data_IF_763421609396
#
_entry.id   IF_763421609396
#
_cell.length_a   1.000
_cell.length_b   1.000
_cell.length_c   1.000
_cell.angle_alpha   90.00
_cell.angle_beta   90.00
_cell.angle_gamma   90.00
#
_symmetry.space_group_name_H-M   'P 1'
#
loop_
_entity.id
_entity.type
_entity.pdbx_description
1 polymer ?
#
# COMPACT_ATOMS: atom_id res chain seq x y z
N UNK A 1 -3.50 9.99 -11.29
CA UNK A 1 -3.27 10.05 -9.89
C UNK A 1 -4.88 11.11 -9.34
N UNK A 2 -5.05 10.55 -8.29
CA UNK A 2 -6.30 10.79 -7.48
C UNK A 2 -5.89 11.93 -6.91
N UNK A 3 -7.08 12.67 -6.84
CA UNK A 3 -6.83 14.02 -6.25
C UNK A 3 -6.94 13.76 -4.48
N UNK A 4 -7.47 12.50 -3.75
CA UNK A 4 -7.63 11.98 -2.13
C UNK A 4 -6.10 11.77 -1.95
N UNK A 5 -5.41 11.36 -2.75
CA UNK A 5 -3.91 10.93 -2.11
C UNK A 5 -2.66 12.27 -2.11
N UNK A 6 -2.46 12.06 -0.61
CA UNK A 6 -1.40 13.60 -0.14
C UNK A 6 -0.13 12.91 -0.24
N UNK A 7 0.51 12.96 -1.27
CA UNK A 7 2.01 12.48 -1.82
C UNK A 7 3.05 14.01 -0.93
N UNK A 8 2.45 14.39 0.12
CA UNK A 8 3.40 15.45 0.44
C UNK A 8 3.00 15.31 2.15
N UNK A 9 1.96 14.76 2.49
CA UNK A 9 1.80 13.98 3.81
C UNK A 9 3.36 13.61 4.60
N UNK A 10 3.70 13.85 5.62
CA UNK A 10 4.69 13.23 6.55
C UNK A 10 4.23 12.49 7.89
N UNK A 11 3.01 12.80 7.95
CA UNK A 11 2.44 11.73 9.58
C UNK A 11 2.70 10.78 9.36
N UNK A 12 3.15 10.01 10.08
CA UNK A 12 3.34 8.74 10.61
C UNK A 12 2.32 8.07 10.09
N UNK A 13 1.18 7.69 10.74
CA UNK A 13 0.37 7.39 10.79
C UNK A 13 -0.65 7.31 9.51
N UNK A 14 -0.70 8.32 8.67
CA UNK A 14 -0.91 8.25 7.56
C UNK A 14 0.06 7.86 6.46
N UNK A 15 1.30 7.75 6.49
CA UNK A 15 2.22 7.01 6.12
C UNK A 15 2.16 5.76 6.46
N UNK A 16 1.89 5.20 7.41
CA UNK A 16 2.10 3.67 7.51
C UNK A 16 0.76 3.01 7.20
N UNK A 17 -0.58 3.91 7.13
CA UNK A 17 -1.95 3.32 6.67
C UNK A 17 -1.43 2.98 4.27
N UNK A 18 -0.76 4.48 3.92
CA UNK A 18 -0.14 3.81 2.95
C UNK A 18 0.52 3.21 2.31
N UNK A 19 1.62 2.31 3.25
CA UNK A 19 2.28 1.62 3.30
C UNK A 19 1.55 0.19 3.60
N UNK A 20 0.46 0.12 4.49
CA UNK A 20 -0.22 -1.24 4.64
C UNK A 20 -0.88 -1.13 3.36
N UNK A 21 -1.66 -0.42 2.29
CA UNK A 21 -2.12 -0.51 0.90
C UNK A 21 -0.92 -1.10 0.29
N UNK A 22 0.00 -0.79 0.08
CA UNK A 22 1.39 -0.98 -0.84
C UNK A 22 1.31 -2.77 -0.41
N UNK A 23 1.64 -2.77 0.73
CA UNK A 23 1.87 -4.68 1.60
C UNK A 23 0.73 -5.60 0.72
N UNK A 24 -0.92 -4.78 0.63
CA UNK A 24 -1.92 -5.36 0.13
C UNK A 24 -1.82 -6.21 -1.04
N UNK A 25 -1.33 -4.26 -2.05
CA UNK A 25 -1.26 -4.55 -3.62
C UNK A 25 0.15 -5.64 -3.79
N UNK A 26 1.28 -5.74 -3.40
CA UNK A 26 2.31 -7.06 -3.85
C UNK A 26 1.74 -7.94 -3.16
N UNK A 27 0.69 -8.02 -2.63
CA UNK A 27 0.53 -9.47 -2.27
C UNK A 27 -0.57 -9.93 -3.69
N UNK A 28 -0.99 -9.03 -3.75
CA UNK A 28 -2.07 -9.39 -4.84
C UNK A 28 -1.37 -9.70 -6.27
N UNK A 29 -0.62 -8.87 -6.36
CA UNK A 29 0.67 -8.80 -7.79
C UNK A 29 1.08 -9.79 -7.68
N UNK A 30 1.83 -10.66 -6.65
CA UNK A 30 2.26 -11.59 -6.42
C UNK A 30 1.75 -13.23 -6.76
N UNK A 31 0.77 -13.06 -5.81
CA UNK A 31 -0.08 -14.57 -5.45
C UNK A 31 -1.88 -14.32 -5.85
N UNK A 32 -2.15 -12.81 -6.58
CA UNK A 32 -3.80 -12.85 -6.92
C UNK A 32 -4.72 -12.94 -5.95
N UNK A 33 -5.88 -13.14 -6.21
CA UNK A 33 -6.61 -13.51 -4.96
C UNK A 33 -6.34 -14.06 -3.99
N UNK A 34 -6.20 -14.32 -2.31
CA UNK A 34 -6.16 -15.91 -1.71
C UNK A 34 -7.62 -15.11 -0.55
N UNK A 35 -7.75 -16.20 -0.36
CA UNK A 35 -8.77 -16.19 1.03
C UNK A 35 -8.35 -15.83 2.10
N UNK A 36 -7.37 -15.42 2.84
CA UNK A 36 -7.05 -14.23 3.92
C UNK A 36 -5.60 -13.73 3.87
N UNK A 37 -5.69 -12.77 3.12
CA UNK A 37 -4.79 -11.93 2.51
C UNK A 37 -3.98 -10.77 3.39
N UNK A 38 -3.24 -9.67 3.28
CA UNK A 38 -2.89 -9.04 4.25
C UNK A 38 -3.71 -8.23 5.17
N UNK A 39 -4.81 -7.66 4.63
CA UNK A 39 -5.72 -6.89 5.04
C UNK A 39 -6.58 -7.32 5.75
N UNK A 40 -6.31 -8.84 5.68
CA UNK A 40 -7.95 -9.36 6.57
C UNK A 40 -7.05 -9.73 7.53
N UNK A 41 -5.47 -9.98 7.73
CA UNK A 41 -5.09 -11.18 8.95
C UNK A 41 -4.53 -9.96 9.59
N UNK A 42 -4.00 -8.63 9.16
CA UNK A 42 -2.84 -7.83 9.69
C UNK A 42 -3.87 -6.30 9.79
N UNK A 43 -4.97 -6.19 9.10
CA UNK A 43 -5.39 -4.49 9.25
C UNK A 43 -5.72 -3.97 11.00
N UNK A 44 -6.34 -4.95 11.40
CA UNK A 44 -6.47 -4.46 12.74
C UNK A 44 -5.38 -4.12 13.41
N UNK A 45 -4.23 -4.86 13.50
CA UNK A 45 -3.09 -4.88 14.67
C UNK A 45 -2.16 -4.23 13.78
N UNK A 46 -2.22 -3.44 12.61
CA UNK A 46 -1.25 -2.44 11.96
C UNK A 46 -1.92 -1.15 11.89
N UNK A 47 -3.57 -0.91 12.28
CA UNK A 47 -4.02 0.06 12.56
C UNK A 47 -3.78 1.05 14.06
N UNK A 48 -3.48 -0.32 15.18
CA UNK A 48 -3.21 0.20 16.62
C UNK A 48 -2.08 -0.09 16.92
N UNK A 49 -1.33 -1.29 16.44
CA UNK A 49 0.04 -1.27 17.08
C UNK A 49 1.07 -1.74 16.00
N UNK A 50 1.27 -0.88 15.11
CA UNK A 50 1.71 -0.87 13.67
C UNK A 50 3.23 -1.04 14.16
N UNK A 51 4.49 -1.22 15.13
CA UNK A 51 5.71 -1.45 15.64
C UNK A 51 5.61 -3.13 15.56
N UNK A 52 4.63 -3.62 16.22
CA UNK A 52 4.75 -5.15 16.31
C UNK A 52 4.44 -5.75 15.18
N UNK A 53 3.66 -5.23 14.20
CA UNK A 53 3.41 -6.24 12.73
C UNK A 53 3.95 -5.91 11.76
N UNK A 54 4.87 -4.57 11.70
CA UNK A 54 5.51 -3.69 10.10
C UNK A 54 6.39 -4.88 9.91
N UNK A 55 7.35 -5.17 10.86
CA UNK A 55 8.48 -6.00 10.65
C UNK A 55 8.43 -7.43 9.42
N UNK A 56 7.46 -7.81 10.10
CA UNK A 56 6.76 -9.46 9.52
C UNK A 56 6.19 -8.36 8.41
N UNK A 57 5.21 -7.70 7.85
CA UNK A 57 4.70 -7.33 6.36
C UNK A 57 6.12 -6.77 5.70
N UNK A 58 7.32 -6.25 6.40
CA UNK A 58 7.91 -5.95 5.41
C UNK A 58 8.72 -6.85 4.79
N UNK A 59 8.56 -7.99 5.44
CA UNK A 59 9.76 -9.55 4.83
C UNK A 59 8.52 -9.88 4.06
N UNK A 60 7.59 -9.91 4.10
CA UNK A 60 6.41 -10.52 3.30
C UNK A 60 6.39 -9.54 1.84
N UNK A 61 6.74 -8.91 2.45
CA UNK A 61 7.14 -7.76 0.89
C UNK A 61 8.15 -7.71 0.00
N UNK A 62 9.22 -8.27 0.59
CA UNK A 62 10.54 -8.87 0.13
C UNK A 62 10.12 -9.91 -0.92
N UNK A 63 9.24 -10.96 -0.18
CA UNK A 63 8.95 -11.70 -0.97
C UNK A 63 8.16 -11.70 -1.94
N UNK A 64 7.52 -11.12 -1.61
CA UNK A 64 6.14 -10.91 -2.96
C UNK A 64 7.05 -9.76 -3.80
N UNK A 65 7.51 -8.45 -3.43
CA UNK A 65 8.28 -8.29 -4.47
C UNK A 65 9.21 -9.40 -5.46
N UNK A 66 9.90 -10.02 -4.94
CA UNK A 66 10.93 -10.98 -5.59
C UNK A 66 10.00 -12.10 -6.86
N UNK A 67 8.50 -12.09 -6.42
CA UNK A 67 8.14 -13.16 -7.28
C UNK A 67 7.26 -11.86 -8.46
N UNK A 68 6.51 -11.01 -7.77
CA UNK A 68 6.34 -10.19 -8.84
C UNK A 68 6.80 -9.31 -9.78
N UNK A 69 6.78 -9.17 -11.16
CA UNK A 69 7.31 -8.65 -12.03
C UNK A 69 6.49 -7.76 -13.41
N UNK A 70 7.04 -7.29 -14.00
CA UNK A 70 6.45 -6.09 -15.00
C UNK A 70 6.11 -4.83 -14.39
N UNK A 71 5.86 -3.87 -15.60
CA UNK A 71 6.01 -2.61 -14.81
C UNK A 71 4.97 -2.14 -14.41
N UNK A 72 3.71 -2.68 -13.69
CA UNK A 72 2.97 -2.57 -12.84
C UNK A 72 3.85 -2.79 -11.46
N UNK A 73 4.07 -3.95 -11.33
CA UNK A 73 5.21 -4.33 -9.75
C UNK A 73 6.41 -3.41 -9.96
N UNK A 74 7.00 -2.76 -10.88
CA UNK A 74 8.15 -1.62 -10.65
C UNK A 74 7.33 0.00 -9.95
N UNK A 75 6.22 0.34 -10.37
CA UNK A 75 5.41 0.84 -10.10
C UNK A 75 5.08 0.81 -8.58
N UNK A 76 4.46 0.00 -8.38
CA UNK A 76 4.57 -0.42 -6.71
C UNK A 76 5.49 -0.40 -5.95
N UNK A 77 6.90 -1.17 -6.40
CA UNK A 77 8.15 -0.62 -5.53
C UNK A 77 8.16 0.53 -5.48
N UNK A 78 8.35 1.47 -6.46
CA UNK A 78 8.54 2.63 -6.30
C UNK A 78 7.75 3.01 -5.21
N UNK A 79 6.69 3.14 -4.98
CA UNK A 79 5.52 3.74 -4.33
C UNK A 79 5.95 3.07 -2.71
N UNK A 80 6.34 1.73 -2.62
CA UNK A 80 7.12 1.21 -1.17
C UNK A 80 7.89 1.54 -0.74
N UNK A 81 9.46 2.01 -1.68
CA UNK A 81 10.73 2.99 -1.82
C UNK A 81 10.33 4.52 -1.52
N UNK A 82 9.47 4.79 -1.86
CA UNK A 82 9.24 6.50 -1.26
C UNK A 82 8.43 6.68 -0.07
N UNK A 83 7.55 5.35 0.54
CA UNK A 83 6.32 5.72 1.25
C UNK A 83 7.62 5.47 2.49
N UNK A 84 8.37 4.22 2.27
CA UNK A 84 9.32 3.23 3.74
C UNK A 84 10.57 4.47 3.72
N UNK A 85 10.93 5.49 2.81
CA UNK A 85 12.12 6.37 2.94
C UNK A 85 11.54 7.46 3.67
N UNK A 86 9.65 7.98 3.40
CA UNK A 86 9.34 9.15 4.67
C UNK A 86 9.64 8.75 5.50
N UNK A 87 8.70 7.30 5.94
CA UNK A 87 8.60 7.08 7.34
C UNK A 87 9.47 6.91 8.30
N UNK A 88 10.62 6.17 7.79
CA UNK A 88 11.78 5.76 8.13
C UNK A 88 12.47 4.95 9.14
N UNK A 89 11.74 5.03 10.40
CA UNK A 89 11.80 4.29 11.73
C UNK A 89 10.84 4.80 12.35
N UNK A 90 9.51 5.72 12.18
CA UNK A 90 8.94 6.38 13.14
C UNK A 90 7.33 5.55 13.44
N UNK A 91 7.46 4.38 13.60
CA UNK A 91 6.56 3.49 13.67
C UNK A 91 6.53 3.23 15.51
N UNK A 92 5.11 4.11 15.82
CA UNK A 92 4.76 3.95 17.45
C UNK A 92 4.43 2.39 17.37
N UNK A 93 4.82 2.31 18.81
CA UNK A 93 4.26 1.13 19.53
C UNK A 93 2.71 1.06 19.70
N UNK A 94 1.72 2.00 19.55
CA UNK A 94 0.26 2.22 19.69
C UNK A 94 -0.49 3.72 18.74
N UNK A 95 -1.05 3.47 18.15
CA UNK A 95 -1.55 4.61 17.94
C UNK A 95 -3.00 5.08 18.41
N UNK A 96 -3.28 6.22 19.18
CA UNK A 96 -4.84 6.72 19.76
C UNK A 96 -5.60 6.20 18.18
N UNK A 97 -6.75 7.46 19.12
CA UNK A 97 -7.70 6.77 18.04
C UNK A 97 -8.06 7.46 16.56
N UNK A 98 -7.27 8.73 17.37
CA UNK A 98 -6.99 10.01 16.03
C UNK A 98 -6.42 9.90 14.76
N UNK A 99 -5.11 9.04 15.41
CA UNK A 99 -4.28 8.50 14.99
C UNK A 99 -4.58 7.26 13.51
N UNK A 100 -4.89 6.33 14.34
CA UNK A 100 -6.16 5.28 13.72
C UNK A 100 -6.51 5.45 12.60
N UNK A 101 -7.89 7.08 12.60
CA UNK A 101 -8.39 7.42 11.56
C UNK A 101 -7.60 8.04 10.12
N UNK A 102 -6.31 8.22 10.37
CA UNK A 102 -4.98 9.47 9.90
C UNK A 102 -4.92 7.58 8.54
N UNK A 103 -4.38 6.39 9.80
CA UNK A 103 -3.89 5.41 8.67
C UNK A 103 -5.28 4.68 8.16
N UNK A 104 -6.24 4.94 8.38
CA UNK A 104 -7.51 4.60 7.65
C UNK A 104 -7.53 5.42 6.80
N UNK A 105 -7.09 6.63 6.60
CA UNK A 105 -7.65 7.92 5.27
C UNK A 105 -5.88 7.51 4.63
N UNK A 106 -5.22 6.88 5.01
CA UNK A 106 -3.97 6.63 4.22
C UNK A 106 -4.06 5.64 3.42
N UNK A 107 -4.75 4.51 3.85
CA UNK A 107 -4.79 2.79 3.45
C UNK A 107 -5.58 3.54 2.37
N UNK A 108 -6.83 3.99 2.61
CA UNK A 108 -8.08 4.28 1.46
C UNK A 108 -7.28 5.33 0.72
N UNK A 109 -6.99 5.99 0.65
CA UNK A 109 -6.51 7.08 -0.70
C UNK A 109 -5.33 5.87 -1.21
N UNK A 110 -4.57 5.58 -1.19
CA UNK A 110 -3.49 4.65 -1.62
C UNK A 110 -4.26 3.44 -2.35
N UNK A 111 -4.91 3.06 -1.60
CA UNK A 111 -6.14 2.06 -2.64
C UNK A 111 -6.55 1.88 -3.81
N UNK A 112 -7.16 3.42 -3.26
CA UNK A 112 -7.90 4.79 -4.63
C UNK A 112 -6.97 4.75 -5.64
N UNK A 113 -5.52 4.92 -5.20
CA UNK A 113 -4.32 5.26 -6.36
C UNK A 113 -4.77 4.08 -7.29
N UNK A 114 -4.27 2.98 -6.60
CA UNK A 114 -4.38 1.55 -7.70
C UNK A 114 -5.31 1.06 -8.39
N UNK A 115 -6.87 1.65 -7.99
CA UNK A 115 -7.95 1.44 -8.46
C UNK A 115 -7.97 2.07 -9.73
N UNK A 116 -7.32 3.47 -9.71
CA UNK A 116 -7.36 4.76 -10.85
C UNK A 116 -6.16 4.43 -11.26
N UNK A 117 -5.39 3.90 -11.20
CA UNK A 117 -3.89 3.03 -12.00
C UNK A 117 -3.99 2.31 -12.74
N UNK A 118 -5.25 0.98 -12.34
CA UNK A 118 -5.69 -0.02 -12.98
C UNK A 118 -6.63 0.45 -14.29
N UNK A 119 -7.50 1.48 -13.71
CA UNK A 119 -8.61 1.50 -14.98
C UNK A 119 -7.99 2.77 -15.70
N UNK A 120 -6.74 3.31 -15.42
CA UNK A 120 -6.06 4.47 -16.89
C UNK A 120 -4.98 2.83 -17.75
N UNK A 121 -4.76 2.07 -17.61
CA UNK A 121 -4.48 1.11 -17.90
C UNK A 121 -4.95 0.16 -18.83
N UNK A 122 -6.69 0.22 -18.47
CA UNK A 122 -7.61 -0.71 -19.35
C UNK A 122 -8.36 0.30 -20.23
N UNK A 123 -8.36 1.75 -20.02
CA UNK A 123 -8.53 2.36 -20.95
C UNK A 123 -7.32 3.17 -22.50
N UNK A 124 -5.94 2.96 -21.71
CA UNK A 124 -5.13 3.03 -22.53
C UNK A 124 -4.96 1.92 -23.78
N UNK A 125 -5.31 0.15 -23.23
CA UNK A 125 -5.39 -1.19 -23.95
C UNK A 125 -6.48 -0.96 -24.96
N UNK A 126 -7.29 -0.62 -24.55
CA UNK A 126 -9.05 -0.38 -25.16
C UNK A 126 -8.66 0.76 -26.32
N UNK A 127 -7.48 1.90 -25.96
CA UNK A 127 -7.49 2.76 -27.69
C UNK A 127 -6.67 1.90 -28.35
N UNK A 128 -5.50 1.62 -27.96
CA UNK A 128 -4.37 0.45 -28.76
C UNK A 128 -5.10 -0.41 -29.51
N UNK A 129 -5.95 -1.18 -28.60
CA UNK A 129 -6.94 -2.25 -29.46
C UNK A 129 -7.72 -2.28 -30.68
N UNK A 130 -8.23 -0.63 -30.10
CA UNK A 130 -9.17 0.18 -31.34
C UNK A 130 -8.79 0.35 -32.58
N UNK A 131 -7.51 0.93 -32.55
CA UNK A 131 -6.35 1.21 -34.06
C UNK A 131 -6.27 0.04 -34.48
#
# INVERSE_FOLDING_TARGET
>A
MTECLNLESRDPAYLCGRLFAVFDRLQYLAQGQVNAGVTERYYASASVTPALVMGRLFRNAQFHLAKAGGGVAENVRKDFEEISCAIGDQFKPTLTLEEQGRFALGFYHQKAEYRHRSAERKEQQAVETAK
#
